data_IF_151105059618
#
_entry.id   IF_151105059618
#
_cell.length_a   1.000
_cell.length_b   1.000
_cell.length_c   1.000
_cell.angle_alpha   90.00
_cell.angle_beta   90.00
_cell.angle_gamma   90.00
#
_symmetry.space_group_name_H-M   'P 1'
#
loop_
_entity.id
_entity.type
_entity.pdbx_description
1 polymer ?
#
# COMPACT_ATOMS: atom_id res chain seq x y z
N UNK A 1 11.68 8.79 -13.23
CA UNK A 1 11.78 7.43 -12.29
C UNK A 1 10.63 7.71 -11.55
N UNK A 2 10.31 6.19 -11.58
CA UNK A 2 8.62 6.48 -10.99
C UNK A 2 9.49 5.07 -8.97
N UNK A 3 8.76 5.01 -8.39
CA UNK A 3 8.74 4.61 -7.09
C UNK A 3 9.10 2.81 -7.43
N UNK A 4 8.17 2.44 -8.09
CA UNK A 4 7.97 0.72 -9.00
C UNK A 4 9.01 0.91 -9.91
N UNK A 5 9.36 1.95 -10.60
CA UNK A 5 10.84 1.61 -11.51
C UNK A 5 10.35 0.97 -12.56
N UNK A 6 11.31 -0.53 -12.96
CA UNK A 6 11.12 -2.00 -13.35
C UNK A 6 10.69 -3.09 -12.62
N UNK A 7 9.90 -2.52 -11.48
CA UNK A 7 9.49 -3.85 -10.66
C UNK A 7 8.49 -4.23 -10.95
N UNK A 8 8.42 -5.41 -10.97
CA UNK A 8 6.96 -6.39 -10.88
C UNK A 8 6.28 -6.87 -9.53
N UNK A 9 7.75 -6.54 -8.32
CA UNK A 9 6.92 -7.27 -6.98
C UNK A 9 7.36 -6.02 -6.13
N UNK A 10 6.48 -5.53 -5.53
CA UNK A 10 6.70 -5.15 -4.30
C UNK A 10 5.88 -5.33 -2.97
N UNK A 11 6.16 -5.27 -1.55
CA UNK A 11 5.89 -5.54 -0.19
C UNK A 11 6.29 -4.74 0.76
N UNK A 12 4.65 -4.11 0.78
CA UNK A 12 4.90 -3.15 1.88
C UNK A 12 4.45 -4.19 3.38
N UNK A 13 5.44 -3.51 4.41
CA UNK A 13 5.18 -3.91 5.77
C UNK A 13 4.67 -2.74 7.23
N UNK A 14 4.11 -3.26 7.64
CA UNK A 14 3.43 -2.13 8.52
C UNK A 14 4.17 -2.33 9.91
N UNK A 15 4.57 -1.72 10.63
CA UNK A 15 5.66 -1.12 11.67
C UNK A 15 5.17 0.04 12.48
N UNK A 16 4.86 -0.44 13.59
CA UNK A 16 5.31 0.78 14.70
C UNK A 16 6.49 1.88 14.75
N UNK A 17 6.37 3.15 14.84
CA UNK A 17 7.45 3.59 15.61
C UNK A 17 6.82 3.66 17.17
N UNK A 18 8.30 4.12 17.81
CA UNK A 18 8.27 4.31 19.28
C UNK A 18 7.31 5.42 19.32
N UNK A 19 6.69 6.26 18.71
CA UNK A 19 6.16 7.48 18.96
C UNK A 19 4.44 7.09 18.56
N UNK A 20 4.11 5.68 18.74
CA UNK A 20 2.41 5.12 18.56
C UNK A 20 2.78 5.79 16.31
N UNK A 21 2.73 6.37 15.65
CA UNK A 21 2.67 6.66 14.49
C UNK A 21 2.85 5.24 13.52
N UNK A 22 2.44 4.78 12.42
CA UNK A 22 2.78 3.76 11.86
C UNK A 22 3.61 4.17 10.89
N UNK A 23 4.54 3.36 10.54
CA UNK A 23 5.38 3.05 9.56
C UNK A 23 5.24 2.35 8.28
N UNK A 24 5.49 1.90 6.64
CA UNK A 24 5.35 1.44 6.05
C UNK A 24 6.60 1.31 5.06
N UNK A 25 7.11 0.02 5.48
CA UNK A 25 8.78 -0.36 4.64
C UNK A 25 7.91 -0.86 3.40
N UNK A 26 8.78 -0.33 2.19
CA UNK A 26 8.91 -1.04 0.83
C UNK A 26 9.85 -1.74 0.01
N UNK A 27 9.65 -2.75 -0.31
CA UNK A 27 10.78 -3.62 -0.52
C UNK A 27 10.52 -4.71 -2.00
N UNK A 28 11.67 -4.92 -2.76
CA UNK A 28 11.56 -5.38 -3.69
C UNK A 28 11.19 -7.16 -3.84
N UNK A 29 11.59 -7.67 -4.12
CA UNK A 29 11.31 -9.09 -4.65
C UNK A 29 12.83 -9.93 -4.00
N UNK A 30 14.20 -9.22 -4.12
CA UNK A 30 15.20 -9.57 -3.62
C UNK A 30 15.51 -8.84 -1.92
N UNK A 31 14.21 -8.31 -0.75
CA UNK A 31 13.94 -7.12 0.02
C UNK A 31 15.14 -6.62 -0.24
N UNK A 32 15.52 -5.86 -1.18
CA UNK A 32 15.87 -4.55 -1.44
C UNK A 32 15.01 -3.61 -0.99
N UNK A 33 15.39 -2.83 0.06
CA UNK A 33 14.46 -1.80 0.35
C UNK A 33 14.64 -0.44 -0.97
N UNK A 34 13.44 -0.18 -1.25
CA UNK A 34 12.48 0.48 -2.36
C UNK A 34 12.13 1.86 -1.98
N UNK A 35 11.55 1.57 -0.44
CA UNK A 35 11.41 3.36 -0.10
C UNK A 35 10.27 2.61 1.15
N UNK A 36 9.90 3.65 2.34
CA UNK A 36 9.79 4.41 3.51
C UNK A 36 8.21 5.40 3.67
N UNK A 37 7.13 5.19 3.82
CA UNK A 37 6.50 6.05 4.36
C UNK A 37 6.25 6.25 5.37
N UNK A 38 6.17 7.42 5.93
CA UNK A 38 6.20 7.65 7.14
C UNK A 38 4.76 8.61 7.50
N UNK A 39 3.97 7.97 8.40
CA UNK A 39 2.88 8.84 9.47
C UNK A 39 3.32 10.18 9.62
N UNK A 40 2.92 11.47 9.52
CA UNK A 40 2.76 12.81 9.56
C UNK A 40 2.58 12.96 10.60
N UNK A 41 3.31 12.89 12.07
CA UNK A 41 2.92 12.87 13.42
C UNK A 41 2.06 14.64 13.59
N UNK A 42 1.22 14.09 14.99
CA UNK A 42 0.53 15.37 15.55
C UNK A 42 0.23 15.08 16.87
N UNK A 43 -0.58 16.14 17.36
CA UNK A 43 -1.24 15.74 19.11
C UNK A 43 -2.26 15.37 19.25
N UNK A 44 -3.22 14.92 17.73
CA UNK A 44 -4.05 14.26 18.28
C UNK A 44 -4.20 12.65 17.44
N UNK A 45 -2.99 12.21 16.79
CA UNK A 45 -3.09 11.00 16.44
C UNK A 45 -2.63 10.00 17.27
N UNK A 46 -4.13 9.71 17.59
CA UNK A 46 -3.98 8.45 18.45
C UNK A 46 -4.68 7.06 17.64
N UNK A 47 -3.79 5.75 17.82
CA UNK A 47 -4.58 4.82 17.05
C UNK A 47 -4.00 4.96 15.55
N UNK A 48 -3.32 5.96 14.70
CA UNK A 48 -2.65 5.79 13.26
C UNK A 48 -3.77 6.29 12.40
N UNK A 49 -5.19 6.66 13.04
CA UNK A 49 -5.75 7.64 12.43
C UNK A 49 -6.20 8.89 13.41
N UNK A 50 -6.83 10.02 12.19
CA UNK A 50 -7.24 11.45 12.87
C UNK A 50 -8.34 11.44 13.06
N UNK A 51 -9.04 11.30 13.84
CA UNK A 51 -10.44 11.00 14.25
C UNK A 51 -11.82 11.39 12.72
N UNK A 52 -11.84 9.91 12.26
CA UNK A 52 -12.68 10.12 11.08
C UNK A 52 -11.88 9.08 9.83
N UNK A 53 -11.18 8.57 9.74
CA UNK A 53 -10.07 7.47 9.36
C UNK A 53 -9.68 8.46 7.91
N UNK A 54 -8.85 9.22 8.46
CA UNK A 54 -7.97 10.19 7.70
C UNK A 54 -6.93 10.02 8.20
N UNK A 55 -5.12 10.36 7.35
CA UNK A 55 -4.12 10.86 7.76
C UNK A 55 -3.19 10.91 6.43
N UNK A 56 -1.65 11.86 6.79
CA UNK A 56 -0.84 11.67 5.45
C UNK A 56 0.27 11.28 5.70
N UNK A 57 0.69 10.30 4.96
CA UNK A 57 2.02 10.11 4.61
C UNK A 57 3.13 10.40 3.76
N UNK A 58 4.25 10.28 4.39
CA UNK A 58 5.03 10.71 3.37
C UNK A 58 6.09 9.69 3.17
N UNK A 59 6.25 9.28 1.30
CA UNK A 59 7.36 8.23 1.03
C UNK A 59 8.06 8.66 0.48
N UNK A 60 9.43 8.59 1.14
CA UNK A 60 10.76 8.53 1.33
C UNK A 60 11.30 7.30 -0.09
N UNK A 61 11.49 7.84 -1.31
CA UNK A 61 11.79 6.71 -2.47
C UNK A 61 12.82 7.36 -3.41
N UNK A 62 13.89 6.76 -4.03
CA UNK A 62 14.90 6.86 -4.98
C UNK A 62 15.14 8.50 -4.59
N UNK A 63 15.30 8.99 -3.35
CA UNK A 63 15.62 10.52 -3.37
C UNK A 63 14.32 11.76 -3.68
N UNK A 64 13.39 10.87 -3.70
CA UNK A 64 12.00 11.73 -4.00
C UNK A 64 11.59 11.93 -2.86
N UNK A 65 9.81 12.31 -2.63
CA UNK A 65 9.08 12.58 -1.97
C UNK A 65 7.60 12.27 -1.78
N UNK A 66 6.82 11.72 -1.75
CA UNK A 66 5.58 11.74 -2.39
C UNK A 66 5.00 11.51 -1.41
N UNK A 67 3.75 12.74 -0.97
CA UNK A 67 2.80 12.80 0.07
C UNK A 67 1.31 11.95 -0.18
N UNK A 68 1.12 11.65 0.63
CA UNK A 68 -0.29 10.26 0.41
C UNK A 68 -1.38 10.79 1.63
N UNK A 69 -2.24 11.56 0.82
CA UNK A 69 -3.50 12.00 2.01
C UNK A 69 -4.65 10.93 1.90
N UNK A 70 -4.22 9.91 2.68
CA UNK A 70 -5.30 9.20 2.93
C UNK A 70 -6.77 9.15 3.60
N UNK A 71 -7.39 9.22 2.83
CA UNK A 71 -9.18 9.53 2.79
C UNK A 71 -10.05 8.58 2.50
N UNK A 72 -11.45 8.96 2.16
CA UNK A 72 -12.05 8.07 1.19
C UNK A 72 -11.77 8.60 -0.37
N UNK A 73 -10.82 9.56 -0.27
CA UNK A 73 -10.49 9.57 -1.79
C UNK A 73 -8.86 10.09 -1.48
N UNK A 74 -7.83 8.70 -1.79
CA UNK A 74 -6.58 8.99 -1.50
C UNK A 74 -6.11 10.28 -2.38
N UNK A 75 -5.77 11.20 -2.06
CA UNK A 75 -4.44 12.38 -2.96
C UNK A 75 -3.08 11.83 -2.97
N UNK A 76 -2.51 11.99 -4.03
CA UNK A 76 -1.02 11.74 -3.76
C UNK A 76 -0.43 12.68 -4.70
N UNK A 77 0.43 13.50 -3.75
CA UNK A 77 1.38 14.27 -4.59
C UNK A 77 2.75 14.89 -4.63
N UNK A 78 3.77 15.26 -5.13
CA UNK A 78 4.88 15.33 -5.13
C UNK A 78 5.44 16.76 -5.16
N UNK A 79 5.89 17.24 -4.15
CA UNK A 79 6.87 18.75 -4.15
C UNK A 79 5.21 19.76 -4.03
N UNK A 80 4.27 19.18 -3.58
CA UNK A 80 3.46 19.76 -3.36
C UNK A 80 2.02 19.91 -4.86
N UNK A 81 2.34 19.16 -6.00
CA UNK A 81 1.80 18.92 -7.13
C UNK A 81 1.25 17.76 -7.51
N UNK A 82 0.03 17.58 -7.39
CA UNK A 82 -1.14 16.46 -7.27
C UNK A 82 -0.26 15.89 -8.93
N UNK A 83 0.17 14.48 -8.42
CA UNK A 83 0.13 13.38 -9.27
C UNK A 83 -0.88 12.42 -9.68
N UNK A 84 -1.81 11.96 -9.03
CA UNK A 84 -3.11 11.35 -9.22
C UNK A 84 -3.75 11.13 -7.73
N UNK A 85 -4.79 10.25 -8.38
CA UNK A 85 -5.32 10.00 -6.94
C UNK A 85 -6.33 8.12 -6.97
N UNK A 86 -6.16 7.85 -5.77
CA UNK A 86 -7.40 6.66 -6.00
C UNK A 86 -8.81 7.25 -5.08
N UNK A 87 -9.40 6.78 -6.07
CA UNK A 87 -10.72 6.90 -5.81
C UNK A 87 -11.88 5.74 -5.76
N UNK A 88 -12.79 5.84 -4.81
CA UNK A 88 -13.58 4.90 -4.55
C UNK A 88 -14.50 4.73 -5.86
N UNK A 89 -14.46 3.21 -6.28
CA UNK A 89 -15.28 2.49 -7.83
C UNK A 89 -15.26 0.93 -7.30
N UNK A 90 -16.64 0.63 -7.42
CA UNK A 90 -17.61 -0.50 -7.99
C UNK A 90 -16.85 -1.06 -6.47
N UNK A 91 -16.58 -0.84 -5.38
CA UNK A 91 -16.37 -1.54 -4.04
C UNK A 91 -15.00 -1.44 -3.75
N UNK A 92 -13.85 -1.15 -4.42
CA UNK A 92 -12.73 -1.04 -4.20
C UNK A 92 -12.39 0.54 -4.84
N UNK A 93 -11.11 0.41 -5.95
CA UNK A 93 -10.39 1.52 -6.10
C UNK A 93 -10.42 1.91 -7.80
N UNK A 94 -10.23 3.14 -8.45
CA UNK A 94 -9.91 3.24 -9.53
C UNK A 94 -8.52 4.73 -9.05
N UNK A 95 -8.24 4.15 -10.16
CA UNK A 95 -6.01 5.11 -10.27
C UNK A 95 -6.67 6.43 -11.65
N UNK A 96 -6.56 7.77 -10.91
CA UNK A 96 -6.96 9.06 -11.66
C UNK A 96 -5.69 9.56 -11.76
N UNK A 97 -5.66 9.99 -13.05
CA UNK A 97 -4.60 11.56 -13.10
C UNK A 97 -5.08 12.74 -13.10
N UNK A 98 -4.45 13.67 -12.94
CA UNK A 98 -4.60 15.06 -12.51
C UNK A 98 -5.27 15.31 -13.37
N UNK A 99 -5.80 15.12 -14.67
CA UNK A 99 -6.51 15.63 -15.39
C UNK A 99 -8.03 14.96 -15.92
N UNK A 100 -8.01 13.71 -14.81
CA UNK A 100 -9.61 12.94 -14.35
C UNK A 100 -9.16 11.87 -15.42
N UNK A 101 -8.16 11.57 -16.26
CA UNK A 101 -8.25 10.10 -16.49
C UNK A 101 -7.64 9.06 -15.90
N UNK A 102 -8.62 7.85 -16.13
CA UNK A 102 -8.66 6.94 -15.80
C UNK A 102 -7.72 6.22 -16.03
N UNK A 103 -6.19 5.98 -15.01
CA UNK A 103 -5.03 5.05 -14.91
C UNK A 103 -5.15 3.14 -15.27
N UNK A 104 -5.93 3.05 -14.24
CA UNK A 104 -6.16 1.29 -13.59
C UNK A 104 -7.45 1.49 -12.51
N UNK A 105 -7.78 0.25 -13.08
CA UNK A 105 -8.72 -0.29 -11.52
C UNK A 105 -8.46 -1.19 -10.57
N UNK A 106 -8.44 -1.01 -9.33
CA UNK A 106 -8.86 -1.85 -8.46
C UNK A 106 -9.99 -2.67 -8.25
N UNK A 107 -9.98 -4.05 -8.19
CA UNK A 107 -11.58 -4.65 -8.67
C UNK A 107 -11.20 -5.29 -6.69
N UNK A 108 -12.84 -5.33 -6.22
CA UNK A 108 -13.22 -5.88 -5.28
C UNK A 108 -12.49 -7.13 -4.90
N UNK A 109 -11.73 -7.93 -3.51
CA UNK A 109 -10.89 -8.98 -3.20
C UNK A 109 -12.30 -10.29 -3.52
N UNK A 110 -11.68 -10.94 -4.30
CA UNK A 110 -12.20 -12.48 -5.13
C UNK A 110 -12.26 -13.55 -3.73
N UNK A 111 -13.20 -13.79 -3.03
CA UNK A 111 -13.25 -14.90 -1.96
C UNK A 111 -13.92 -14.46 -0.45
N UNK A 112 -13.55 -15.42 0.27
CA UNK A 112 -13.56 -15.19 1.73
C UNK A 112 -12.80 -14.16 2.64
N UNK A 113 -13.14 -13.22 2.93
CA UNK A 113 -12.40 -12.37 3.90
C UNK A 113 -12.12 -13.15 4.99
N UNK A 114 -12.22 -14.17 5.31
CA UNK A 114 -12.08 -14.77 6.74
C UNK A 114 -10.78 -15.56 7.05
N UNK A 115 -9.96 -15.00 7.08
CA UNK A 115 -7.88 -15.41 7.71
C UNK A 115 -7.45 -15.33 6.53
N UNK A 116 -8.04 -15.29 5.21
CA UNK A 116 -7.28 -15.35 4.05
C UNK A 116 -6.71 -13.93 3.69
N UNK A 117 -6.01 -14.03 2.86
CA UNK A 117 -5.14 -12.52 2.44
C UNK A 117 -6.24 -12.26 1.32
N UNK A 118 -6.52 -11.01 1.59
CA UNK A 118 -7.32 -10.24 0.25
C UNK A 118 -6.93 -9.93 -1.01
N UNK A 119 -6.81 -10.79 -2.00
CA UNK A 119 -6.40 -10.95 -3.60
C UNK A 119 -7.41 -9.65 -3.94
N UNK A 120 -6.75 -8.85 -4.84
CA UNK A 120 -7.81 -7.33 -5.26
C UNK A 120 -7.03 -7.69 -6.37
N UNK A 121 -7.83 -8.00 -7.71
CA UNK A 121 -7.44 -7.82 -9.24
C UNK A 121 -7.14 -6.28 -9.69
N UNK A 122 -5.83 -6.02 -10.11
CA UNK A 122 -5.99 -4.75 -10.90
C UNK A 122 -5.75 -5.11 -12.49
N UNK A 123 -6.75 -3.91 -12.85
CA UNK A 123 -6.76 -3.97 -14.54
C UNK A 123 -7.05 -2.97 -15.37
N UNK A 124 -6.34 -2.87 -16.22
CA UNK A 124 -6.33 -1.26 -17.33
C UNK A 124 -7.47 -1.12 -17.86
N UNK A 125 -7.58 0.18 -17.71
CA UNK A 125 -8.87 1.14 -18.65
C UNK A 125 -9.71 -0.11 -19.49
N UNK A 126 -8.78 -0.91 -20.20
CA UNK A 126 -9.78 -1.60 -21.21
C UNK A 126 -10.08 -3.21 -20.52
N UNK A 127 -9.93 -3.55 -19.17
CA UNK A 127 -10.35 -4.36 -18.53
C UNK A 127 -9.37 -5.16 -18.85
N UNK A 128 -7.47 -5.64 -19.29
CA UNK A 128 -6.97 -6.76 -19.31
C UNK A 128 -6.21 -6.48 -17.69
N UNK A 129 -5.68 -7.75 -17.81
CA UNK A 129 -4.85 -7.71 -16.22
C UNK A 129 -3.80 -7.26 -16.21
N UNK A 130 -3.38 -6.43 -15.31
CA UNK A 130 -2.17 -6.09 -14.84
C UNK A 130 -1.41 -6.34 -13.58
N UNK A 131 -1.93 -7.08 -12.89
CA UNK A 131 -1.41 -8.09 -11.87
C UNK A 131 -2.31 -8.13 -10.83
N UNK A 132 -1.83 -8.01 -9.30
CA UNK A 132 -2.69 -8.10 -8.43
C UNK A 132 -2.11 -7.12 -6.99
N UNK A 133 -3.08 -6.65 -6.29
CA UNK A 133 -2.76 -5.99 -4.76
C UNK A 133 -3.44 -6.76 -3.38
N UNK A 134 -2.02 -7.47 -3.01
CA UNK A 134 -2.88 -8.44 -1.67
C UNK A 134 -2.60 -7.55 -0.29
N UNK A 135 -3.70 -7.60 0.16
CA UNK A 135 -3.96 -7.34 1.75
C UNK A 135 -3.63 -8.13 2.68
N UNK A 136 -3.14 -7.91 3.51
CA UNK A 136 -2.18 -9.70 4.49
C UNK A 136 -3.36 -8.96 5.84
N UNK A 137 -4.26 -8.78 6.15
CA UNK A 137 -4.74 -8.80 7.64
C UNK A 137 -4.27 -9.17 8.82
N UNK A 138 -4.23 -8.71 10.23
CA UNK A 138 -3.61 -9.01 11.08
C UNK A 138 -3.89 -10.35 11.24
N UNK A 139 -4.48 -11.75 10.66
CA UNK A 139 -5.44 -12.50 10.82
C UNK A 139 -4.52 -13.35 9.90
N UNK A 140 -4.05 -13.33 8.91
CA UNK A 140 -3.31 -13.66 7.80
C UNK A 140 -1.55 -13.61 8.24
N UNK A 141 -0.83 -14.09 9.18
CA UNK A 141 0.50 -13.63 9.53
C UNK A 141 1.28 -15.24 8.79
N UNK A 142 0.37 -16.03 9.12
CA UNK A 142 0.71 -17.21 8.54
C UNK A 142 1.29 -17.43 6.82
N UNK A 143 0.60 -16.48 6.62
CA UNK A 143 0.21 -16.68 4.90
C UNK A 143 1.03 -15.15 4.70
N UNK A 144 1.24 -14.46 4.89
CA UNK A 144 2.14 -13.29 4.47
C UNK A 144 3.66 -13.83 4.68
N UNK A 145 3.51 -14.43 6.14
CA UNK A 145 5.19 -15.56 6.37
C UNK A 145 5.47 -16.63 4.65
N UNK A 146 4.71 -17.21 4.36
CA UNK A 146 5.00 -18.20 3.75
C UNK A 146 4.72 -17.86 1.71
N UNK A 147 3.96 -16.29 1.70
CA UNK A 147 4.51 -15.36 0.28
C UNK A 147 5.48 -15.04 0.34
N UNK A 148 6.55 -14.30 1.70
CA UNK A 148 8.01 -14.16 1.45
C UNK A 148 8.90 -15.04 1.56
N UNK A 149 8.74 -16.11 2.14
CA UNK A 149 9.77 -17.14 2.22
C UNK A 149 10.06 -17.87 0.98
N UNK A 150 8.77 -17.31 -0.09
CA UNK A 150 8.97 -17.78 -1.33
C UNK A 150 9.37 -16.97 -2.68
N UNK A 151 9.29 -15.64 -2.78
CA UNK A 151 9.81 -14.71 -2.63
C UNK A 151 11.48 -13.99 -2.94
N UNK A 152 11.67 -14.46 -1.34
CA UNK A 152 12.80 -14.19 -0.72
C UNK A 152 13.86 -15.33 -0.55
N UNK A 153 14.26 -15.59 -1.11
CA UNK A 153 15.79 -16.95 -0.45
C UNK A 153 16.06 -16.62 0.71
N UNK A 154 16.02 -15.21 1.17
CA UNK A 154 16.58 -14.52 2.46
C UNK A 154 15.74 -13.45 3.09
N UNK A 155 14.39 -13.67 3.46
CA UNK A 155 14.01 -12.54 4.47
C UNK A 155 14.34 -12.95 5.71
N UNK A 156 15.39 -12.70 6.46
CA UNK A 156 15.36 -12.17 7.76
C UNK A 156 14.61 -11.04 8.36
N UNK A 157 13.45 -11.11 8.45
CA UNK A 157 12.81 -10.37 9.66
C UNK A 157 12.87 -10.82 10.41
N UNK A 158 13.46 -9.11 11.03
CA UNK A 158 13.78 -8.98 12.76
C UNK A 158 12.08 -8.54 12.99
N UNK A 159 11.50 -9.67 13.19
CA UNK A 159 9.83 -9.86 14.10
C UNK A 159 9.88 -9.45 15.60
N UNK A 160 10.96 -8.59 15.96
CA UNK A 160 10.52 -8.20 17.33
C UNK A 160 9.29 -7.39 17.72
N UNK A 161 8.70 -8.29 17.08
CA UNK A 161 6.71 -7.41 17.34
C UNK A 161 6.50 -7.77 18.76
N UNK A 162 7.05 -6.80 19.73
CA UNK A 162 6.48 -6.20 20.94
C UNK A 162 5.15 -5.42 20.77
N UNK A 163 3.63 -6.77 20.85
CA UNK A 163 2.20 -6.49 20.39
C UNK A 163 1.46 -5.46 21.68
N UNK A 164 2.49 -5.52 22.98
CA UNK A 164 2.42 -5.13 24.46
C UNK A 164 1.42 -3.80 24.18
N UNK A 165 1.30 -3.08 22.70
CA UNK A 165 0.65 -1.22 23.17
C UNK A 165 -0.07 -1.39 21.96
N UNK A 166 -0.60 -1.77 20.90
CA UNK A 166 -2.18 -1.42 20.43
C UNK A 166 -2.00 -2.42 18.67
N UNK A 167 -3.30 -2.82 18.28
CA UNK A 167 -3.15 -3.50 17.26
C UNK A 167 -2.79 -2.48 16.07
N UNK A 168 -2.35 -3.67 14.77
CA UNK A 168 -1.98 -2.31 13.97
C UNK A 168 -3.45 -3.10 12.69
N UNK A 169 -3.65 -2.02 11.76
CA UNK A 169 -4.42 -1.86 10.88
C UNK A 169 -4.62 -3.53 9.98
N UNK A 170 -3.57 -4.07 9.33
CA UNK A 170 -3.03 -4.91 8.61
C UNK A 170 -1.89 -5.09 8.79
N UNK A 171 -1.02 -6.08 8.53
CA UNK A 171 0.44 -6.48 8.19
C UNK A 171 1.33 -5.80 7.50
N UNK A 172 0.50 -6.09 6.43
CA UNK A 172 1.08 -5.30 4.50
C UNK A 172 0.06 -5.56 3.81
N UNK A 173 1.18 -4.99 2.63
CA UNK A 173 0.48 -5.51 1.35
C UNK A 173 1.54 -5.86 0.31
N UNK A 174 1.17 -5.89 -0.88
CA UNK A 174 2.05 -6.99 -1.56
C UNK A 174 1.09 -6.19 -3.21
N UNK A 175 2.38 -6.20 -3.98
CA UNK A 175 2.28 -5.89 -5.87
C UNK A 175 2.73 -7.08 -6.19
N UNK A 176 2.50 -7.32 -6.86
CA UNK A 176 2.11 -8.52 -7.99
C UNK A 176 1.66 -8.05 -9.38
N UNK A 177 3.05 -7.49 -10.59
CA UNK A 177 2.95 -7.17 -11.76
C UNK A 177 2.80 -8.56 -12.69
N UNK A 178 1.80 -8.41 -13.54
CA UNK A 178 2.55 -9.19 -15.07
C UNK A 178 3.62 -8.80 -15.87
N UNK A 179 3.53 -7.06 -16.00
CA UNK A 179 4.82 -6.81 -16.70
C UNK A 179 5.15 -5.41 -15.96
N UNK A 180 6.34 -4.67 -16.24
CA UNK A 180 6.56 -3.56 -15.34
C UNK A 180 5.38 -2.67 -15.68
N UNK A 181 5.04 -1.47 -15.12
CA UNK A 181 4.31 -0.39 -15.13
C UNK A 181 4.88 1.18 -14.74
N UNK A 182 5.14 1.56 -16.20
CA UNK A 182 5.79 3.31 -16.07
C UNK A 182 4.47 4.31 -15.62
N UNK A 183 5.46 5.44 -15.94
CA UNK A 183 4.69 6.75 -15.72
C UNK A 183 3.78 6.61 -14.07
N UNK A 184 2.95 7.68 -14.17
CA UNK A 184 2.37 8.20 -12.75
C UNK A 184 1.45 6.64 -12.11
N UNK A 185 1.39 5.82 -13.18
CA UNK A 185 0.53 4.09 -12.57
C UNK A 185 1.90 3.63 -11.53
N UNK A 186 2.63 4.24 -11.53
CA UNK A 186 3.57 3.33 -11.56
C UNK A 186 4.18 4.09 -9.49
N UNK A 187 3.84 4.96 -9.54
CA UNK A 187 3.81 6.23 -8.50
C UNK A 187 2.82 5.39 -7.54
N UNK A 188 1.56 5.69 -8.19
CA UNK A 188 0.10 5.38 -7.83
C UNK A 188 -0.37 3.99 -6.84
N UNK A 189 0.51 2.97 -7.96
CA UNK A 189 0.42 1.62 -7.55
C UNK A 189 1.51 1.70 -6.10
N UNK A 190 2.76 1.99 -5.82
CA UNK A 190 2.96 1.92 -4.78
C UNK A 190 2.58 2.62 -3.51
N UNK A 191 1.93 3.50 -3.88
CA UNK A 191 1.29 4.67 -2.91
C UNK A 191 0.14 3.73 -2.49
N UNK A 192 -0.85 2.89 -3.54
CA UNK A 192 -1.76 1.85 -3.01
C UNK A 192 -1.08 1.02 -2.11
N UNK A 193 0.09 0.50 -2.48
CA UNK A 193 0.73 -0.63 -1.19
C UNK A 193 0.04 0.15 -0.03
N UNK A 194 1.04 1.71 0.50
CA UNK A 194 0.63 2.39 1.78
C UNK A 194 -0.78 2.55 2.21
N UNK A 195 -1.50 2.92 1.18
CA UNK A 195 -3.00 3.09 1.49
C UNK A 195 -4.13 1.93 1.60
N UNK A 196 -3.82 1.08 1.06
CA UNK A 196 -3.96 -0.13 1.37
C UNK A 196 -3.62 -1.10 2.89
N UNK A 197 -2.48 -0.61 3.32
CA UNK A 197 -2.44 -1.27 4.49
C UNK A 197 -2.48 -0.27 5.61
N UNK A 198 -2.88 0.84 5.33
CA UNK A 198 -3.72 1.85 6.32
C UNK A 198 -4.99 2.42 6.63
N UNK A 199 -5.30 2.04 5.75
CA UNK A 199 -7.30 2.22 5.40
C UNK A 199 -7.89 0.92 4.73
N UNK A 200 -8.03 -0.04 5.21
CA UNK A 200 -8.79 -1.14 4.86
C UNK A 200 -9.76 -1.24 4.29
N UNK A 201 -10.46 -0.50 5.05
CA UNK A 201 -11.97 -0.19 4.22
C UNK A 201 -12.07 0.39 3.29
N UNK A 202 -11.33 0.52 2.09
CA UNK A 202 -11.42 1.27 1.09
C UNK A 202 -11.54 -0.21 0.32
N UNK A 203 -11.36 -1.12 0.38
CA UNK A 203 -10.83 -2.47 0.04
C UNK A 203 -12.15 -3.56 0.64
N UNK A 204 -12.85 -3.27 1.69
CA UNK A 204 -13.85 -4.55 2.34
C UNK A 204 -14.84 -4.03 2.01
N UNK A 205 -15.69 -3.41 1.32
CA UNK A 205 -16.87 -3.31 0.46
C UNK A 205 -16.78 -4.62 -0.36
#
# INVERSE_FOLDING_TARGET
MTVLNSRTKLVATVKRNAANALRVELADASAQPVGEARQKSGLGVLLGFKNGGRSTYNLAADGRMLTIDVAGTTAVSESGTEIGKLVPHDGAARFDDPSGAVLAYLRPHVGHKAGEPWKHPLLTPQGQSLGTLTLFPTSSSAELREYLDRIVDQVILDWDINYNSLRLPALGSVLDLEQPVSGRLGDLLACACVDSCVLPRGYTA
#
